data_IF_210844385311
#
_entry.id   IF_210844385311
#
_cell.length_a   1.000
_cell.length_b   1.000
_cell.length_c   1.000
_cell.angle_alpha   90.00
_cell.angle_beta   90.00
_cell.angle_gamma   90.00
#
_symmetry.space_group_name_H-M   'P 1'
#
loop_
_entity.id
_entity.type
_entity.pdbx_description
1 polymer ?
#
# COMPACT_ATOMS: atom_id res chain seq x y z
N UNK A 1 -19.30 4.06 -1.23
CA UNK A 1 -18.98 2.71 -1.88
C UNK A 1 -17.35 2.17 -1.23
N UNK A 2 -16.38 2.87 -1.15
CA UNK A 2 -15.32 2.26 -0.32
C UNK A 2 -15.41 2.63 1.13
N UNK A 3 -15.71 3.60 1.92
CA UNK A 3 -15.80 3.49 3.02
C UNK A 3 -17.32 2.40 3.69
N UNK A 4 -18.39 2.51 2.65
CA UNK A 4 -19.32 1.95 3.05
C UNK A 4 -19.56 0.26 2.65
N UNK A 5 -18.24 -0.21 2.62
CA UNK A 5 -17.66 -1.44 1.58
C UNK A 5 -18.87 -1.90 0.98
N UNK A 6 -19.39 -1.76 -0.20
CA UNK A 6 -20.41 -1.74 -1.10
C UNK A 6 -19.50 -2.43 -2.72
N UNK A 7 -18.42 -2.20 -2.64
CA UNK A 7 -17.58 -3.13 -3.78
C UNK A 7 -17.84 -4.32 -3.91
N UNK A 8 -18.18 -5.16 -5.23
CA UNK A 8 -18.61 -6.48 -5.63
C UNK A 8 -16.91 -7.21 -4.98
N UNK A 9 -16.17 -6.83 -5.16
CA UNK A 9 -14.91 -7.52 -4.62
C UNK A 9 -14.32 -7.56 -3.16
N UNK A 10 -15.52 -6.70 -2.38
CA UNK A 10 -15.17 -6.63 -0.54
C UNK A 10 -14.29 -5.39 -0.54
N UNK A 11 -14.09 -5.65 0.81
CA UNK A 11 -12.97 -4.55 1.65
C UNK A 11 -11.89 -4.51 1.12
N UNK A 12 -12.01 -3.02 0.36
CA UNK A 12 -11.06 -2.31 -0.74
C UNK A 12 -9.57 -2.21 0.63
N UNK A 13 -10.11 -1.63 1.79
CA UNK A 13 -8.90 -0.57 2.85
C UNK A 13 -8.32 -2.15 3.44
N UNK A 14 -9.25 -3.29 3.64
CA UNK A 14 -8.24 -4.27 4.59
C UNK A 14 -7.53 -4.98 3.80
N UNK A 15 -7.87 -5.30 2.10
CA UNK A 15 -7.35 -5.78 0.90
C UNK A 15 -6.00 -5.38 1.03
N UNK A 16 -6.06 -3.81 0.69
CA UNK A 16 -4.93 -3.40 0.89
C UNK A 16 -3.90 -2.82 1.05
N UNK A 17 -4.37 -3.11 2.90
CA UNK A 17 -3.28 -2.85 3.74
C UNK A 17 -2.68 -4.37 4.10
N UNK A 18 -3.11 -5.35 3.71
CA UNK A 18 -2.27 -6.64 3.37
C UNK A 18 -1.55 -6.75 2.39
N UNK A 19 -2.17 -6.20 1.31
CA UNK A 19 -1.25 -5.87 0.35
C UNK A 19 0.18 -5.32 0.58
N UNK A 20 0.14 -4.03 0.62
CA UNK A 20 0.93 -3.59 1.51
C UNK A 20 1.93 -3.79 2.48
N UNK A 21 1.99 -4.57 3.47
CA UNK A 21 2.56 -5.40 4.22
C UNK A 21 3.29 -6.77 3.56
N UNK A 22 2.41 -6.89 2.48
CA UNK A 22 3.50 -8.25 1.90
C UNK A 22 4.28 -7.48 1.10
N UNK A 23 4.05 -6.37 0.34
CA UNK A 23 4.82 -5.62 -0.20
C UNK A 23 5.70 -5.65 0.19
N UNK A 24 5.91 -4.85 1.33
CA UNK A 24 7.07 -4.28 1.89
C UNK A 24 8.09 -5.64 2.34
N UNK A 25 7.19 -6.20 2.60
CA UNK A 25 7.93 -8.29 2.62
C UNK A 25 8.63 -8.57 1.82
N UNK A 26 8.47 -8.40 0.05
CA UNK A 26 8.49 -8.86 -0.77
C UNK A 26 9.79 -8.33 -1.64
N UNK A 27 10.03 -6.59 -1.08
CA UNK A 27 10.81 -5.16 -1.63
C UNK A 27 12.33 -6.21 -2.19
N UNK A 28 12.70 -6.51 -1.45
CA UNK A 28 13.82 -7.40 -1.99
C UNK A 28 13.56 -8.53 -3.06
N UNK A 29 12.43 -8.58 -3.49
CA UNK A 29 11.93 -9.84 -4.58
C UNK A 29 11.83 -8.94 -5.31
N UNK A 30 11.38 -7.86 -5.23
CA UNK A 30 10.65 -6.89 -6.40
C UNK A 30 11.79 -5.92 -7.42
N UNK A 31 12.77 -5.32 -6.15
CA UNK A 31 13.94 -4.63 -6.37
C UNK A 31 15.72 -5.45 -6.30
N UNK A 32 16.09 -5.24 -7.80
CA UNK A 32 17.27 -6.37 -8.00
C UNK A 32 18.51 -5.94 -7.10
N UNK A 33 18.47 -4.61 -6.83
CA UNK A 33 19.83 -4.40 -5.46
C UNK A 33 19.59 -3.93 -4.30
N UNK A 34 18.00 -4.56 -3.95
CA UNK A 34 17.77 -4.59 -2.62
C UNK A 34 18.45 -5.42 -1.72
N UNK A 35 18.80 -5.12 -0.85
CA UNK A 35 19.46 -6.21 0.19
C UNK A 35 18.16 -6.94 1.04
N UNK A 36 17.97 -8.45 1.37
CA UNK A 36 16.96 -8.57 2.36
C UNK A 36 16.84 -8.52 3.49
N UNK A 37 16.48 -8.03 4.25
CA UNK A 37 16.76 -6.97 5.42
C UNK A 37 15.55 -7.71 6.28
N UNK A 38 15.39 -8.27 7.37
CA UNK A 38 14.47 -8.51 8.56
C UNK A 38 14.01 -7.63 8.74
N UNK A 39 12.67 -7.37 8.57
CA UNK A 39 11.59 -6.38 8.99
C UNK A 39 10.75 -6.76 10.56
N UNK A 40 11.02 -5.70 11.27
CA UNK A 40 10.45 -5.65 12.72
C UNK A 40 9.16 -5.22 12.66
N UNK A 41 8.45 -4.11 12.00
CA UNK A 41 6.88 -3.58 11.86
C UNK A 41 6.89 -3.06 10.47
N UNK A 42 5.83 -3.29 9.96
CA UNK A 42 5.15 -2.78 9.16
C UNK A 42 3.82 -2.28 9.21
N UNK A 43 3.41 -0.91 8.74
CA UNK A 43 2.20 -0.57 9.18
C UNK A 43 1.83 0.37 8.07
N UNK A 44 0.69 -0.36 7.58
CA UNK A 44 -0.43 0.94 6.22
C UNK A 44 -1.41 1.17 6.72
N UNK A 45 -1.41 2.88 6.56
CA UNK A 45 -2.56 3.55 7.11
C UNK A 45 -3.52 4.22 6.00
N UNK A 46 -4.47 4.39 6.49
CA UNK A 46 -5.65 5.52 5.44
C UNK A 46 -5.73 6.67 5.63
N UNK A 47 -5.46 7.98 5.38
CA UNK A 47 -6.88 8.70 6.00
C UNK A 47 -7.20 9.02 4.52
N UNK A 48 -8.32 9.97 4.46
CA UNK A 48 -9.37 10.21 3.73
C UNK A 48 -9.64 12.04 3.28
N UNK A 49 -9.75 12.30 2.16
CA UNK A 49 -9.76 14.00 1.80
C UNK A 49 -10.97 13.87 0.86
N UNK A 50 -12.15 14.13 1.91
CA UNK A 50 -13.48 13.88 0.89
C UNK A 50 -13.45 15.34 -0.22
N UNK A 51 -13.11 16.33 -0.05
CA UNK A 51 -12.55 17.90 -0.44
C UNK A 51 -12.13 17.60 -1.88
N UNK A 52 -11.16 16.50 -1.70
CA UNK A 52 -10.33 16.29 -3.12
C UNK A 52 -11.07 14.83 -3.61
N UNK A 53 -11.81 14.15 -3.12
CA UNK A 53 -12.06 12.57 -2.96
C UNK A 53 -10.87 11.78 -3.64
N UNK A 54 -9.33 12.16 -2.51
CA UNK A 54 -8.92 11.31 -2.62
C UNK A 54 -8.36 9.90 -0.92
N UNK A 55 -8.09 9.53 -1.57
CA UNK A 55 -7.15 8.36 -0.51
C UNK A 55 -5.71 8.14 -0.22
N UNK A 56 -5.58 8.88 0.83
CA UNK A 56 -3.90 8.72 1.56
C UNK A 56 -3.41 7.81 1.83
N UNK A 57 -2.24 7.21 1.20
CA UNK A 57 -1.93 5.87 1.95
C UNK A 57 -0.06 5.95 2.41
N UNK A 58 -0.45 5.92 3.74
CA UNK A 58 0.97 6.02 4.29
C UNK A 58 1.67 4.52 4.74
N UNK A 59 2.44 4.19 4.52
CA UNK A 59 3.16 3.28 5.08
C UNK A 59 4.44 3.08 5.73
N UNK A 60 4.46 2.78 7.24
CA UNK A 60 5.99 2.95 7.86
C UNK A 60 6.45 1.43 7.96
N UNK A 61 7.58 1.57 7.92
CA UNK A 61 8.45 0.26 8.13
C UNK A 61 9.29 0.65 8.99
N UNK A 62 10.04 -0.61 10.00
CA UNK A 62 10.95 -0.51 11.24
C UNK A 62 11.89 -1.80 11.12
N UNK A 63 13.14 -1.38 10.79
CA UNK A 63 13.69 -1.92 11.01
C UNK A 63 15.00 -2.18 12.43
N UNK A 64 15.78 -3.45 13.19
CA UNK A 64 16.89 -2.71 13.70
C UNK A 64 18.50 -3.53 13.02
N UNK A 65 17.53 -3.43 11.83
CA UNK A 65 19.12 -4.02 10.48
C UNK A 65 20.24 -2.77 10.55
N UNK A 66 21.40 -2.92 9.88
CA UNK A 66 22.72 -2.11 9.47
C UNK A 66 21.98 -1.17 8.86
N UNK A 67 21.05 -1.00 7.81
CA UNK A 67 20.68 -0.48 6.99
C UNK A 67 19.16 0.00 6.76
N UNK A 68 18.94 1.26 6.13
CA UNK A 68 17.41 1.38 5.77
C UNK A 68 16.41 0.80 5.25
N UNK A 69 15.56 1.45 5.15
CA UNK A 69 14.33 0.05 4.92
C UNK A 69 13.66 1.13 4.20
N UNK A 70 14.19 1.82 3.60
CA UNK A 70 12.96 3.52 2.74
C UNK A 70 12.42 2.31 2.00
N UNK A 71 13.03 1.74 0.76
CA UNK A 71 11.99 0.79 -0.13
C UNK A 71 11.58 -0.10 0.46
N UNK A 72 11.42 -0.60 0.96
CA UNK A 72 10.41 -1.29 2.23
C UNK A 72 9.06 -0.52 2.18
N UNK A 73 9.37 0.31 2.53
CA UNK A 73 7.91 1.62 3.39
C UNK A 73 7.67 1.96 1.88
N UNK A 74 8.16 2.42 0.92
CA UNK A 74 7.77 2.89 -0.51
C UNK A 74 6.86 2.18 -1.50
N UNK A 75 7.56 1.10 -1.28
CA UNK A 75 7.02 -0.91 -2.12
C UNK A 75 5.78 -0.74 -1.37
N UNK A 76 5.60 -1.02 0.37
CA UNK A 76 4.55 -0.84 0.62
C UNK A 76 2.99 -0.33 0.78
N UNK A 77 3.63 1.08 0.30
CA UNK A 77 2.64 2.36 -0.15
C UNK A 77 2.20 2.05 -1.59
N UNK A 78 2.85 1.62 -2.63
CA UNK A 78 2.76 1.59 -4.05
C UNK A 78 1.74 0.65 -4.27
N UNK A 79 2.23 -0.94 -3.46
CA UNK A 79 1.55 -2.15 -3.96
C UNK A 79 0.46 -2.43 -2.68
N UNK A 80 0.00 -1.10 -1.89
CA UNK A 80 -1.38 -1.07 -1.05
C UNK A 80 -2.16 0.00 -2.70
N UNK A 81 -1.50 1.08 -2.59
CA UNK A 81 -2.06 1.98 -4.08
C UNK A 81 -3.09 1.44 -4.80
N UNK A 82 -1.66 0.11 -5.63
CA UNK A 82 -2.16 -0.29 -6.81
C UNK A 82 -2.99 -1.38 -6.52
N UNK A 83 -3.21 -1.81 -5.37
CA UNK A 83 -4.40 -2.89 -5.24
C UNK A 83 -5.70 -2.13 -4.73
N UNK A 84 -5.36 -0.77 -4.15
CA UNK A 84 -6.97 -0.17 -4.17
C UNK A 84 -7.64 0.20 -5.64
N UNK A 85 -6.64 0.58 -6.69
CA UNK A 85 -6.91 0.96 -7.83
C UNK A 85 -7.21 -0.83 -8.77
N UNK A 86 -6.50 -1.71 -7.97
CA UNK A 86 -7.40 -3.19 -8.97
C UNK A 86 -8.57 -3.34 -8.07
N UNK A 87 -9.20 -3.11 -7.35
CA UNK A 87 -10.35 -3.15 -7.01
C UNK A 87 -11.61 -1.81 -7.09
N UNK A 88 -11.01 -0.94 -7.30
CA UNK A 88 -12.20 0.23 -8.08
C UNK A 88 -12.10 -0.02 -9.50
N UNK A 89 -10.73 -0.17 -10.02
CA UNK A 89 -11.15 -0.06 -11.63
C UNK A 89 -12.38 -0.62 -12.76
N UNK A 90 -13.48 -1.45 -12.07
CA UNK A 90 -14.45 -1.55 -12.57
C UNK A 90 -15.34 -0.36 -12.28
N UNK A 91 -15.35 -0.10 -11.56
CA UNK A 91 -16.59 1.65 -11.23
C UNK A 91 -15.67 2.88 -12.03
N UNK A 92 -14.20 2.90 -11.34
CA UNK A 92 -13.50 4.16 -11.88
C UNK A 92 -12.31 3.76 -12.27
N UNK A 93 -12.48 4.05 -13.63
CA UNK A 93 -10.81 3.70 -14.72
C UNK A 93 -10.32 4.79 -14.75
N UNK A 94 -9.85 6.17 -14.51
CA UNK A 94 -9.73 7.96 -14.59
C UNK A 94 -9.27 7.50 -13.02
N UNK A 95 -9.21 6.77 -11.99
CA UNK A 95 -8.76 6.90 -11.10
C UNK A 95 -6.82 6.44 -11.09
N UNK A 96 -6.62 7.72 -10.43
CA UNK A 96 -4.69 8.02 -10.37
C UNK A 96 -3.85 7.98 -9.36
N UNK A 97 -2.93 7.35 -9.34
CA UNK A 97 -1.78 7.01 -8.30
C UNK A 97 -0.81 8.18 -8.42
N UNK A 98 -0.67 9.01 -7.40
CA UNK A 98 0.13 9.97 -7.42
C UNK A 98 0.71 9.90 -5.87
N UNK A 99 1.79 11.11 -5.87
CA UNK A 99 2.85 11.55 -3.96
C UNK A 99 1.44 12.76 -4.15
#
# INVERSE_FOLDING_TARGET
LILENQLSKGDVLSVARIAGIQGAKKTSDLIPLCHNIPIDKVEVLFSFDDENSTIEVECFAKTFGKTGIEMEALTGCSIASLTIYDMIKAVDKSAVIQE
#
